data_IF_316741499207
#
_entry.id   IF_316741499207
#
_cell.length_a   1.000
_cell.length_b   1.000
_cell.length_c   1.000
_cell.angle_alpha   90.00
_cell.angle_beta   90.00
_cell.angle_gamma   90.00
#
_symmetry.space_group_name_H-M   'P 1'
#
loop_
_entity.id
_entity.type
_entity.pdbx_description
1 polymer ?
#
# COMPACT_ATOMS: atom_id res chain seq x y z
N UNK A 1 3.31 6.97 -21.65
CA UNK A 1 4.25 6.12 -20.63
C UNK A 1 3.61 6.76 -19.32
N UNK A 2 3.04 5.84 -18.49
CA UNK A 2 2.04 6.12 -17.51
C UNK A 2 3.64 5.84 -16.16
N UNK A 3 3.91 6.86 -15.06
CA UNK A 3 4.38 6.30 -14.40
C UNK A 3 3.51 6.39 -13.07
N UNK A 4 3.72 5.36 -11.92
CA UNK A 4 2.91 5.44 -10.93
C UNK A 4 3.62 6.00 -10.24
N UNK A 5 3.02 7.03 -9.68
CA UNK A 5 3.58 8.12 -8.66
C UNK A 5 3.13 7.93 -6.95
N UNK A 6 3.88 8.54 -6.43
CA UNK A 6 3.83 8.33 -4.52
C UNK A 6 2.34 8.66 -4.87
N UNK A 7 1.67 9.31 -5.37
CA UNK A 7 0.55 9.98 -5.13
C UNK A 7 -0.41 8.81 -5.39
N UNK A 8 -0.29 8.27 -6.23
CA UNK A 8 -1.18 7.32 -6.55
C UNK A 8 -0.91 5.55 -5.68
N UNK A 9 0.28 6.00 -5.05
CA UNK A 9 0.19 4.89 -4.04
C UNK A 9 -0.72 5.08 -2.90
N UNK A 10 -0.34 6.71 -2.30
CA UNK A 10 -0.84 6.51 -1.39
C UNK A 10 -2.44 6.49 -1.42
N UNK A 11 -3.09 6.62 -2.32
CA UNK A 11 -4.39 6.99 -2.93
C UNK A 11 -4.66 5.12 -2.80
N UNK A 12 -3.90 4.64 -3.12
CA UNK A 12 -4.12 2.79 -3.46
C UNK A 12 -4.45 2.45 -1.80
N UNK A 13 -3.07 3.11 -1.31
CA UNK A 13 -3.31 2.95 0.37
C UNK A 13 -4.37 2.95 1.54
N UNK A 14 -5.20 4.23 1.05
CA UNK A 14 -5.92 4.81 1.50
C UNK A 14 -7.26 3.86 1.09
N UNK A 15 -7.78 3.68 -0.09
CA UNK A 15 -8.56 2.96 -0.06
C UNK A 15 -8.57 1.64 -0.11
N UNK A 16 -7.42 0.88 0.39
CA UNK A 16 -7.36 -0.42 0.82
C UNK A 16 -7.73 -0.08 2.02
N UNK A 17 -6.98 0.78 3.07
CA UNK A 17 -7.77 0.59 4.44
C UNK A 17 -8.99 1.32 4.74
N UNK A 18 -9.62 1.95 3.77
CA UNK A 18 -11.40 2.03 3.77
C UNK A 18 -11.88 1.05 3.64
N UNK A 19 -11.53 -0.19 2.41
CA UNK A 19 -11.66 -1.28 2.00
C UNK A 19 -11.87 -2.21 3.63
N UNK A 20 -11.11 -2.03 4.56
CA UNK A 20 -10.90 -2.87 5.11
C UNK A 20 -11.52 -2.56 6.58
N UNK A 21 -12.30 -1.10 6.81
CA UNK A 21 -12.99 -0.57 7.42
C UNK A 21 -14.35 -0.80 7.72
N UNK A 22 -14.37 -0.71 5.94
CA UNK A 22 -15.56 -1.09 5.13
C UNK A 22 -16.11 -2.38 5.54
N UNK A 23 -15.54 -3.65 5.39
CA UNK A 23 -15.80 -4.66 5.88
C UNK A 23 -15.47 -5.08 7.08
N UNK A 24 -14.84 -4.72 8.07
CA UNK A 24 -15.20 -4.81 9.57
C UNK A 24 -16.33 -4.26 9.67
N UNK A 25 -16.84 -2.96 9.72
CA UNK A 25 -18.09 -2.97 9.66
C UNK A 25 -19.04 -4.02 9.50
N UNK A 26 -19.28 -3.95 8.42
CA UNK A 26 -20.01 -5.65 7.88
C UNK A 26 -19.90 -6.40 8.71
N UNK A 27 -18.45 -7.13 8.55
CA UNK A 27 -18.28 -8.04 10.09
C UNK A 27 -19.11 -8.14 11.27
N UNK A 28 -18.94 -7.03 11.70
CA UNK A 28 -19.32 -6.83 13.13
C UNK A 28 -21.18 -6.87 13.04
N UNK A 29 -21.76 -6.87 12.08
CA UNK A 29 -23.26 -7.02 11.76
C UNK A 29 -23.38 -8.49 11.62
N UNK A 30 -22.73 -9.33 11.28
CA UNK A 30 -22.81 -10.29 11.09
C UNK A 30 -23.40 -11.53 12.34
N UNK A 31 -24.35 -12.26 11.70
CA UNK A 31 -24.68 -13.14 13.37
C UNK A 31 -23.83 -14.53 12.84
N UNK A 32 -23.40 -14.97 12.16
CA UNK A 32 -22.73 -15.79 11.71
C UNK A 32 -21.45 -15.83 12.60
N UNK A 33 -20.77 -16.24 13.23
CA UNK A 33 -19.37 -16.16 13.96
C UNK A 33 -18.22 -16.53 12.36
N UNK A 34 -18.83 -17.94 11.69
CA UNK A 34 -18.14 -18.16 10.29
C UNK A 34 -17.82 -17.04 9.34
N UNK A 35 -19.07 -16.43 8.99
CA UNK A 35 -18.78 -15.30 7.94
C UNK A 35 -18.47 -14.33 8.76
N UNK A 36 -18.37 -13.73 10.39
CA UNK A 36 -17.88 -12.50 10.51
C UNK A 36 -16.12 -12.84 10.73
N UNK A 37 -15.59 -14.65 10.94
CA UNK A 37 -14.16 -14.62 11.23
C UNK A 37 -13.71 -14.78 9.49
N UNK A 38 -14.73 -15.11 8.70
CA UNK A 38 -14.21 -14.77 7.27
C UNK A 38 -14.17 -13.44 6.63
N UNK A 39 -14.73 -12.23 7.00
CA UNK A 39 -14.91 -11.24 6.34
C UNK A 39 -13.75 -10.52 7.61
N UNK A 40 -13.39 -10.67 8.85
CA UNK A 40 -12.30 -10.35 9.58
C UNK A 40 -10.70 -10.52 8.71
N UNK A 41 -10.62 -11.74 8.25
CA UNK A 41 -9.56 -12.04 7.64
C UNK A 41 -9.54 -10.99 6.15
N UNK A 42 -10.57 -11.26 5.70
CA UNK A 42 -10.38 -10.36 4.45
C UNK A 42 -9.96 -9.10 4.82
N UNK A 43 -10.47 -8.66 5.85
CA UNK A 43 -9.99 -7.12 6.15
C UNK A 43 -8.64 -7.06 6.43
N UNK A 44 -8.24 -7.97 7.07
CA UNK A 44 -6.57 -8.04 7.25
C UNK A 44 -5.62 -8.16 6.43
N UNK A 45 -6.46 -8.69 5.32
CA UNK A 45 -5.57 -8.58 3.71
C UNK A 45 -5.61 -7.63 3.43
N UNK A 46 -6.25 -6.63 3.07
CA UNK A 46 -6.91 -5.33 2.56
C UNK A 46 -5.66 -4.41 3.81
N UNK A 47 -5.94 -4.68 4.84
CA UNK A 47 -4.71 -3.59 5.81
C UNK A 47 -3.08 -4.28 5.65
N UNK A 48 -2.92 -5.37 5.01
CA UNK A 48 -1.63 -5.87 5.05
C UNK A 48 -1.13 -5.21 3.40
N UNK A 49 -2.63 -5.62 2.36
CA UNK A 49 -1.50 -4.95 0.80
C UNK A 49 -1.63 -3.19 1.66
N UNK A 50 -2.39 -2.80 2.19
CA UNK A 50 -1.64 -1.50 2.34
C UNK A 50 -0.61 -0.91 3.27
N UNK A 51 -0.25 -2.27 4.68
CA UNK A 51 1.30 -1.55 4.67
C UNK A 51 2.21 -2.19 3.89
N UNK A 52 2.06 -3.17 3.31
CA UNK A 52 3.08 -3.24 1.98
C UNK A 52 3.27 -2.17 1.10
N UNK A 53 2.01 -1.77 0.87
CA UNK A 53 2.39 -0.33 -0.16
C UNK A 53 3.05 0.86 0.63
N UNK A 54 2.57 0.73 1.75
CA UNK A 54 3.61 1.68 2.96
C UNK A 54 4.62 1.64 2.42
N UNK A 55 5.15 0.58 2.81
CA UNK A 55 6.73 -0.06 3.05
C UNK A 55 7.15 0.25 1.84
N UNK A 56 6.78 0.08 0.58
CA UNK A 56 7.22 0.25 -0.48
C UNK A 56 7.56 1.67 -1.32
N UNK A 57 6.40 2.58 -0.99
CA UNK A 57 6.17 3.72 -0.83
C UNK A 57 7.58 4.56 -0.34
N UNK A 58 7.71 3.92 1.51
CA UNK A 58 8.70 5.01 1.95
C UNK A 58 10.20 4.26 1.78
N UNK A 59 10.24 3.37 0.83
CA UNK A 59 11.50 2.85 0.31
C UNK A 59 11.79 2.80 -1.18
N UNK A 60 10.74 3.80 -1.81
CA UNK A 60 11.13 4.90 -3.17
C UNK A 60 11.23 5.96 -2.86
N UNK A 61 10.44 6.39 -1.99
CA UNK A 61 11.18 7.62 -1.19
C UNK A 61 12.42 7.94 -0.68
N UNK A 62 12.81 6.53 -0.03
CA UNK A 62 14.44 6.77 0.71
C UNK A 62 15.31 6.88 -0.84
N UNK A 63 14.97 6.20 -1.68
CA UNK A 63 15.66 5.57 -2.54
C UNK A 63 16.02 6.80 -3.46
N UNK A 64 14.80 7.46 -4.20
CA UNK A 64 15.09 8.91 -4.34
C UNK A 64 15.67 9.73 -4.05
N UNK A 65 15.77 10.13 -2.56
CA UNK A 65 16.17 11.26 -1.53
C UNK A 65 17.34 10.97 -1.71
N UNK A 66 18.22 9.61 -1.51
CA UNK A 66 19.68 9.74 -1.55
C UNK A 66 20.24 9.24 -2.42
N UNK A 67 19.66 9.03 -3.46
CA UNK A 67 19.94 8.72 -4.72
C UNK A 67 20.61 9.92 -5.49
N UNK A 68 21.78 9.69 -5.29
CA UNK A 68 22.71 11.01 -5.95
C UNK A 68 22.42 10.93 -7.58
N UNK A 69 21.90 11.26 -7.62
CA UNK A 69 21.52 11.35 -9.44
C UNK A 69 22.60 11.90 -10.45
N UNK A 70 23.23 12.70 -9.67
CA UNK A 70 24.86 12.53 -9.48
C UNK A 70 25.27 11.80 -10.37
N UNK A 71 25.10 10.74 -9.64
CA UNK A 71 25.50 10.05 -10.42
C UNK A 71 26.01 9.57 -11.60
N UNK A 72 26.13 10.65 -11.87
CA UNK A 72 26.36 10.19 -13.18
C UNK A 72 26.57 9.27 -13.18
N UNK A 73 26.90 9.30 -13.00
CA UNK A 73 26.36 8.61 -13.58
C UNK A 73 27.39 8.62 -14.18
N UNK A 74 28.10 8.28 -14.14
CA UNK A 74 28.46 8.37 -14.70
C UNK A 74 29.03 7.81 -15.48
N UNK A 75 28.79 7.81 -16.05
CA UNK A 75 28.82 7.79 -16.67
C UNK A 75 29.31 7.88 -17.15
N UNK A 76 29.93 7.62 -17.87
CA UNK A 76 30.67 7.86 -18.45
C UNK A 76 31.27 7.72 -19.04
N UNK A 77 31.16 7.44 -19.04
CA UNK A 77 32.18 8.13 -19.87
C UNK A 77 32.64 7.95 -20.79
N UNK A 78 32.51 7.68 -20.59
CA UNK A 78 32.72 7.12 -21.01
C UNK A 78 33.31 7.26 -21.50
#
# INVERSE_FOLDING_TARGET
>A
MVLIGLEDMKHRILWLRDRADEVRKTAQGMRSAETRDVLFRIAESYENMATHLETASERVSLVTKNWAPAQPIGRPRL
#
